data_IF_813153907114
#
_entry.id   IF_813153907114
#
_cell.length_a   1.000
_cell.length_b   1.000
_cell.length_c   1.000
_cell.angle_alpha   90.00
_cell.angle_beta   90.00
_cell.angle_gamma   90.00
#
_symmetry.space_group_name_H-M   'P 1'
#
loop_
_entity.id
_entity.type
_entity.pdbx_description
1 polymer ?
#
# COMPACT_ATOMS: atom_id res chain seq x y z
N UNK A 1 -15.07 3.69 -10.43
CA UNK A 1 -14.42 4.07 -8.88
C UNK A 1 -13.79 4.69 -8.61
N UNK A 2 -13.75 5.77 -7.60
CA UNK A 2 -12.44 6.78 -7.30
C UNK A 2 -11.55 5.73 -6.51
N UNK A 3 -10.56 5.05 -6.68
CA UNK A 3 -9.07 4.83 -6.12
C UNK A 3 -7.79 4.56 -6.70
N UNK A 4 -7.31 4.40 -5.89
CA UNK A 4 -5.44 4.00 -6.62
C UNK A 4 -5.37 3.46 -8.00
N UNK A 5 -5.12 3.63 -8.60
CA UNK A 5 -5.23 3.13 -10.15
C UNK A 5 -4.49 1.76 -9.77
N UNK A 6 -4.71 0.84 -10.38
CA UNK A 6 -4.56 -1.00 -9.74
C UNK A 6 -3.59 -1.85 -10.94
N UNK A 7 -3.04 -0.70 -11.87
CA UNK A 7 -2.04 -1.00 -12.86
C UNK A 7 -0.57 -0.01 -12.49
N UNK A 8 -0.86 0.38 -11.34
CA UNK A 8 0.67 0.56 -10.55
C UNK A 8 1.71 -0.47 -10.23
N UNK A 9 2.79 -0.16 -11.21
CA UNK A 9 3.50 -1.48 -11.17
C UNK A 9 4.21 -1.58 -9.52
N UNK A 10 3.93 -0.20 -8.67
CA UNK A 10 4.82 -0.16 -7.61
C UNK A 10 4.43 0.51 -6.74
N UNK A 11 3.78 0.13 -5.37
CA UNK A 11 3.49 0.83 -3.98
C UNK A 11 3.81 0.12 -3.05
N UNK A 12 4.59 0.98 -2.40
CA UNK A 12 5.49 1.11 -0.98
C UNK A 12 4.51 0.98 0.13
N UNK A 13 4.45 0.74 0.92
CA UNK A 13 3.80 0.36 2.48
C UNK A 13 4.60 0.56 3.21
N UNK A 14 3.77 1.08 4.27
CA UNK A 14 4.91 1.37 5.42
C UNK A 14 4.26 0.41 6.55
N UNK A 15 4.90 -0.89 6.88
CA UNK A 15 4.27 -1.92 7.55
C UNK A 15 4.02 -1.40 8.99
N UNK A 16 4.97 0.03 9.23
CA UNK A 16 4.68 0.07 10.84
C UNK A 16 3.15 0.98 10.96
N UNK A 17 2.44 1.26 12.01
CA UNK A 17 1.33 2.06 12.20
C UNK A 17 1.90 3.39 12.38
N UNK A 18 1.18 4.60 11.50
CA UNK A 18 1.73 6.03 11.56
C UNK A 18 0.71 7.00 12.38
N UNK A 19 1.23 7.74 13.12
CA UNK A 19 0.04 8.73 13.65
C UNK A 19 -0.81 9.45 12.40
N UNK A 20 -1.77 9.50 11.81
CA UNK A 20 -2.73 10.04 11.18
C UNK A 20 -3.15 11.04 11.85
N UNK A 21 -3.31 11.34 12.76
CA UNK A 21 -3.01 13.14 12.35
C UNK A 21 -1.68 13.89 11.76
N UNK A 22 -0.78 13.37 10.97
CA UNK A 22 -0.04 13.50 10.19
C UNK A 22 -0.73 13.87 8.90
N UNK A 23 -1.30 15.06 8.29
CA UNK A 23 -1.08 15.49 7.00
C UNK A 23 -0.34 15.15 5.98
N UNK A 24 -0.09 15.63 4.44
CA UNK A 24 0.85 15.93 3.32
C UNK A 24 1.56 15.37 3.77
N UNK A 25 2.25 16.96 4.45
CA UNK A 25 3.80 17.44 5.03
C UNK A 25 4.08 16.23 5.77
N UNK A 26 3.76 16.07 7.03
CA UNK A 26 4.40 15.34 8.04
C UNK A 26 4.31 13.65 7.46
N UNK A 27 3.62 12.98 6.27
CA UNK A 27 3.70 11.61 5.84
C UNK A 27 5.10 11.94 4.77
N UNK A 28 5.32 13.10 4.03
CA UNK A 28 6.35 13.42 3.18
C UNK A 28 7.85 13.45 3.87
N UNK A 29 7.90 13.31 4.88
CA UNK A 29 8.94 13.82 6.04
C UNK A 29 8.92 12.57 6.37
N UNK A 30 7.66 11.37 6.65
CA UNK A 30 8.23 10.28 6.84
C UNK A 30 8.92 9.27 5.36
N UNK A 31 8.44 9.49 4.73
CA UNK A 31 8.88 9.07 3.08
C UNK A 31 10.63 8.92 2.98
N UNK A 32 10.87 10.53 3.44
CA UNK A 32 11.98 11.01 3.16
C UNK A 32 12.57 10.16 4.38
N UNK A 33 13.26 10.77 5.83
CA UNK A 33 13.24 10.40 7.02
C UNK A 33 13.06 8.92 7.24
N UNK A 34 12.23 8.21 7.27
CA UNK A 34 11.20 6.80 7.35
C UNK A 34 12.18 5.42 6.67
N UNK A 35 11.84 5.74 5.27
CA UNK A 35 11.60 4.76 4.59
C UNK A 35 12.99 5.31 3.56
N UNK A 36 13.25 6.21 3.66
CA UNK A 36 14.79 6.76 2.87
C UNK A 36 14.29 6.87 1.39
N UNK A 37 13.50 7.58 1.20
CA UNK A 37 12.64 7.58 -0.46
C UNK A 37 12.35 8.73 -0.76
N UNK A 38 12.12 9.30 -2.01
CA UNK A 38 12.05 10.63 -2.51
C UNK A 38 10.72 10.68 -2.74
N UNK A 39 9.80 11.54 -1.79
CA UNK A 39 8.04 11.86 -1.67
C UNK A 39 7.72 12.22 -2.95
N UNK A 40 8.86 12.77 -3.67
CA UNK A 40 7.96 13.38 -5.27
C UNK A 40 8.16 12.48 -6.20
N UNK A 41 8.59 10.80 -6.17
CA UNK A 41 8.80 10.13 -7.71
C UNK A 41 7.40 9.75 -7.92
N UNK A 42 7.12 9.19 -8.91
CA UNK A 42 5.89 8.37 -9.59
C UNK A 42 5.40 7.35 -8.33
N UNK A 43 6.22 7.07 -7.44
CA UNK A 43 5.70 6.45 -6.56
C UNK A 43 4.53 6.29 -5.57
N UNK A 44 3.49 5.37 -5.08
CA UNK A 44 2.34 5.59 -4.27
C UNK A 44 2.54 5.19 -2.70
N UNK A 45 2.88 5.62 -1.46
CA UNK A 45 3.25 5.60 -0.34
C UNK A 45 2.23 4.91 0.37
N UNK A 46 1.45 3.75 1.15
CA UNK A 46 0.47 3.75 2.06
C UNK A 46 1.17 3.30 3.40
N UNK A 47 -0.42 4.17 3.80
CA UNK A 47 0.00 4.08 5.58
C UNK A 47 -0.77 3.43 6.16
N UNK A 48 -1.41 3.17 7.21
CA UNK A 48 -2.04 2.75 8.50
C UNK A 48 -2.02 3.16 9.23
N UNK A 49 -3.32 3.38 10.11
CA UNK A 49 -2.89 3.90 11.45
C UNK A 49 -2.86 2.46 12.75
N UNK A 50 -2.93 2.81 13.69
CA UNK A 50 -2.61 2.45 14.92
C UNK A 50 -3.92 1.02 15.17
N UNK A 51 -4.73 1.49 14.72
CA UNK A 51 -6.12 0.56 15.13
C UNK A 51 -6.65 0.28 13.83
N UNK A 52 -5.76 0.12 12.60
CA UNK A 52 -5.87 -0.60 11.39
C UNK A 52 -7.26 -0.29 10.69
N UNK A 53 -8.22 0.57 10.51
CA UNK A 53 -9.38 1.36 10.57
C UNK A 53 -9.15 2.10 9.58
N UNK A 54 -8.04 2.84 9.17
CA UNK A 54 -7.83 3.67 8.68
C UNK A 54 -6.54 3.77 7.78
N UNK A 55 -6.80 3.78 6.38
CA UNK A 55 -5.42 4.07 5.16
C UNK A 55 -5.14 5.41 4.81
N UNK A 56 -4.41 5.86 4.54
CA UNK A 56 -3.94 7.02 3.99
C UNK A 56 -2.89 6.73 2.79
N UNK A 57 -3.10 7.06 1.32
CA UNK A 57 -2.19 7.01 0.48
C UNK A 57 -1.25 8.53 0.08
N UNK A 58 0.16 8.43 0.04
CA UNK A 58 0.54 9.87 -0.18
C UNK A 58 0.88 9.26 -1.79
N UNK A 59 1.21 10.04 -3.09
CA UNK A 59 1.98 10.78 -4.25
C UNK A 59 1.94 11.53 -4.44
N UNK A 60 2.97 11.94 -5.22
CA UNK A 60 2.99 12.93 -6.24
C UNK A 60 2.23 13.29 -7.22
N UNK A 61 2.15 13.78 -7.73
CA UNK A 61 0.68 13.86 -8.98
C UNK A 61 1.28 15.75 -9.57
N UNK A 62 2.31 15.33 -10.93
CA UNK A 62 2.57 16.52 -11.43
C UNK A 62 2.80 17.76 -10.48
N UNK A 63 2.38 18.66 -10.22
CA UNK A 63 2.58 19.77 -9.64
C UNK A 63 2.23 19.87 -8.02
N UNK A 64 1.43 18.84 -7.56
CA UNK A 64 1.00 18.63 -5.95
C UNK A 64 1.37 17.44 -5.67
N UNK A 65 0.95 17.33 -3.80
CA UNK A 65 0.77 15.89 -3.58
C UNK A 65 -1.04 15.51 -3.29
N UNK A 66 -1.21 14.71 -3.45
CA UNK A 66 -2.44 14.08 -3.04
C UNK A 66 -2.43 12.77 -2.22
N UNK A 67 -3.34 12.83 -1.33
CA UNK A 67 -3.53 12.39 -0.31
C UNK A 67 -5.23 12.04 0.04
N UNK A 68 -4.96 10.27 -0.69
CA UNK A 68 -6.19 9.49 -0.62
C UNK A 68 -6.13 9.13 0.80
N UNK A 69 -7.47 8.93 1.52
CA UNK A 69 -8.05 8.72 2.90
C UNK A 69 -8.84 7.39 2.65
N UNK A 70 -8.91 6.45 3.49
CA UNK A 70 -10.32 5.51 3.58
C UNK A 70 -10.17 5.24 4.80
N UNK A 71 -11.58 5.35 5.51
CA UNK A 71 -11.85 5.14 6.79
C UNK A 71 -12.83 3.55 6.77
N UNK A 72 -12.21 2.56 7.09
CA UNK A 72 -13.86 1.36 7.22
C UNK A 72 -14.71 2.13 9.00
N UNK A 73 -16.09 1.83 7.87
CA UNK A 73 -16.80 2.34 9.30
C UNK A 73 -17.36 1.03 10.52
N UNK A 74 -16.85 -0.51 10.14
CA UNK A 74 -16.82 -1.79 10.64
C UNK A 74 -15.53 -1.93 10.13
N UNK A 75 -15.07 -3.31 11.30
CA UNK A 75 -13.52 -3.59 10.85
C UNK A 75 -12.53 -3.05 10.74
N UNK A 76 -11.29 -4.02 10.34
CA UNK A 76 -10.11 -3.90 10.22
C UNK A 76 -9.31 -4.50 8.85
N UNK A 77 -8.39 -3.42 8.35
CA UNK A 77 -7.60 -3.88 7.15
C UNK A 77 -6.23 -5.05 8.09
N UNK A 78 -6.33 -6.33 6.67
CA UNK A 78 -5.88 -7.27 6.68
C UNK A 78 -3.87 -6.58 7.06
N UNK A 79 -3.49 -5.91 7.05
CA UNK A 79 -2.03 -4.84 6.94
C UNK A 79 -0.91 -6.11 6.85
N UNK A 80 -0.20 -6.40 5.89
CA UNK A 80 0.88 -7.03 5.71
C UNK A 80 1.90 -7.03 6.93
N UNK A 81 1.83 -7.86 8.03
CA UNK A 81 3.01 -7.72 8.99
C UNK A 81 3.76 -8.60 9.11
N UNK A 82 3.40 -9.91 7.97
CA UNK A 82 4.22 -11.16 7.75
C UNK A 82 5.79 -10.85 6.83
N UNK A 83 5.20 -10.03 6.34
CA UNK A 83 6.87 -9.69 5.23
C UNK A 83 7.30 -8.99 6.29
N UNK A 84 9.09 -9.24 6.10
CA UNK A 84 9.59 -8.79 6.71
C UNK A 84 10.56 -7.45 5.99
N UNK A 85 11.20 -6.39 6.70
CA UNK A 85 11.32 -5.26 6.63
C UNK A 85 10.54 -4.15 7.19
N UNK A 86 10.99 -2.91 6.89
CA UNK A 86 9.76 -1.97 7.52
C UNK A 86 8.93 -1.33 6.07
N UNK A 87 9.46 -1.58 4.97
CA UNK A 87 8.67 -1.26 3.86
C UNK A 87 8.20 -2.57 2.93
N UNK A 88 7.27 -2.34 2.53
CA UNK A 88 6.83 -4.02 1.82
C UNK A 88 6.21 -3.03 0.21
N UNK A 89 6.72 -3.73 -0.46
CA UNK A 89 6.42 -3.36 -2.54
C UNK A 89 5.34 -4.36 -2.56
N UNK A 90 4.16 -3.83 -2.78
CA UNK A 90 3.16 -4.11 -3.28
C UNK A 90 2.71 -3.79 -5.30
N UNK A 91 2.03 -4.23 -5.34
CA UNK A 91 1.20 -4.05 -7.22
C UNK A 91 0.64 -3.31 -7.01
N UNK A 92 -0.41 -2.22 -7.53
CA UNK A 92 -1.37 -1.71 -7.41
C UNK A 92 -3.02 -2.57 -7.37
N UNK A 93 -2.65 -3.43 -7.86
CA UNK A 93 -3.73 -4.73 -7.48
C UNK A 93 -4.07 -5.20 -6.26
N UNK A 94 -2.50 -5.78 -5.70
CA UNK A 94 -2.44 -6.18 -4.13
C UNK A 94 -2.73 -5.00 -3.19
N UNK A 95 -2.84 -3.73 -3.47
CA UNK A 95 -3.43 -2.50 -2.84
C UNK A 95 -4.90 -2.48 -2.94
N UNK A 96 -5.01 -2.75 -4.09
CA UNK A 96 -6.85 -2.74 -4.80
C UNK A 96 -7.27 -3.59 -3.60
N UNK A 97 -7.11 -5.00 -3.60
CA UNK A 97 -7.16 -6.33 -2.62
C UNK A 97 -7.15 -6.41 -0.92
N UNK A 98 -5.89 -5.26 -0.66
CA UNK A 98 -6.12 -5.43 0.74
C UNK A 98 -7.03 -4.17 1.01
N UNK A 99 -7.29 -3.30 0.38
CA UNK A 99 -8.49 -2.19 0.42
C UNK A 99 -9.63 -2.38 0.65
N UNK A 100 -10.07 -3.79 -0.12
CA UNK A 100 -11.45 -4.32 -0.18
C UNK A 100 -11.44 -5.37 0.91
N UNK A 101 -10.22 -5.65 1.55
CA UNK A 101 -10.70 -6.28 2.95
C UNK A 101 -9.89 -7.68 2.79
N UNK A 102 -9.11 -8.02 1.50
CA UNK A 102 -8.52 -9.47 1.26
C UNK A 102 -7.49 -9.81 2.12
N UNK A 103 -7.05 -11.07 2.75
CA UNK A 103 -5.85 -11.44 3.43
C UNK A 103 -4.79 -11.71 2.40
N UNK A 104 -3.93 -10.78 2.20
CA UNK A 104 -3.04 -10.86 1.19
C UNK A 104 -1.98 -12.20 1.73
N UNK A 105 -1.70 -12.69 2.48
CA UNK A 105 -1.07 -14.05 3.63
C UNK A 105 -2.22 -15.35 2.74
N UNK A 106 -3.42 -15.34 2.58
CA UNK A 106 -4.05 -16.13 1.68
C UNK A 106 -4.02 -16.56 0.58
N UNK A 107 -3.68 -15.60 -0.69
CA UNK A 107 -3.24 -15.54 -1.57
C UNK A 107 -2.37 -16.28 -2.13
N UNK A 108 -3.11 -17.52 -2.31
CA UNK A 108 -1.61 -18.28 -3.01
C UNK A 108 -1.67 -19.06 -4.27
N UNK A 109 -1.15 -18.08 -5.47
CA UNK A 109 -1.30 -18.31 -7.22
C UNK A 109 -1.51 -19.90 -6.91
N UNK A 110 -1.81 -20.27 -7.96
CA UNK A 110 -1.79 -21.71 -9.01
C UNK A 110 -0.01 -22.11 -9.40
N UNK A 111 0.62 -23.13 -8.83
CA UNK A 111 1.73 -23.29 -9.29
C UNK A 111 1.91 -23.25 -10.57
N UNK A 112 3.08 -22.72 -11.03
CA UNK A 112 3.28 -22.32 -12.87
C UNK A 112 3.37 -24.38 -13.02
N UNK A 113 2.77 -24.30 -13.78
CA UNK A 113 2.66 -25.85 -14.68
C UNK A 113 3.70 -25.75 -15.25
N UNK A 114 4.57 -26.66 -16.22
CA UNK A 114 5.49 -26.23 -17.32
C UNK A 114 5.03 -27.89 -18.41
N UNK A 115 4.49 -28.18 -19.13
CA UNK A 115 4.31 -28.86 -20.13
C UNK A 115 5.09 -29.26 -21.30
N UNK A 116 5.78 -30.33 -21.54
CA UNK A 116 7.00 -30.68 -22.64
C UNK A 116 6.13 -31.60 -23.90
N UNK A 117 4.81 -31.64 -23.85
CA UNK A 117 3.76 -32.51 -25.17
C UNK A 117 2.65 -32.33 -24.36
N UNK A 118 1.58 -31.67 -24.91
CA UNK A 118 0.21 -31.79 -25.07
C UNK A 118 -1.00 -32.87 -25.15
N UNK A 119 0.42 -34.20 -25.59
CA UNK A 119 0.04 -35.79 -25.82
C UNK A 119 0.96 -36.25 -24.53
#
# INVERSE_FOLDING_TARGET
MMRPAHDLAVVYLCRAPVDFRKSINGLATLVEGTLSMNPFSEYLFAFINRKRDKVKCLYWERAGFVLWYKRLERGRFHWPRFRDGEVITLSGQELNWLLDGIDLRQLKPHPTLTYQSVL
#
